data_IF_155104374569
#
_entry.id   IF_155104374569
#
_cell.length_a   1.000
_cell.length_b   1.000
_cell.length_c   1.000
_cell.angle_alpha   90.00
_cell.angle_beta   90.00
_cell.angle_gamma   90.00
#
_symmetry.space_group_name_H-M   'P 1'
#
loop_
_entity.id
_entity.type
_entity.pdbx_description
1 polymer ?
#
# COMPACT_ATOMS: atom_id res chain seq x y z
N UNK A 1 4.81 -64.66 -23.01
CA UNK A 1 6.13 -64.18 -22.64
C UNK A 1 6.40 -62.73 -22.86
N UNK A 2 6.54 -61.94 -21.74
CA UNK A 2 7.11 -60.49 -21.70
C UNK A 2 6.10 -59.16 -22.31
N UNK A 3 5.95 -58.65 -21.07
CA UNK A 3 5.44 -57.70 -20.88
C UNK A 3 6.46 -56.44 -21.05
N UNK A 4 6.21 -55.06 -21.38
CA UNK A 4 7.15 -54.15 -20.68
C UNK A 4 6.29 -52.61 -21.28
N UNK A 5 5.60 -52.48 -20.26
CA UNK A 5 5.57 -50.86 -20.03
C UNK A 5 6.15 -49.60 -20.26
N UNK A 6 6.19 -49.13 -21.60
CA UNK A 6 7.28 -48.05 -21.70
C UNK A 6 6.85 -46.50 -20.44
N UNK A 7 7.36 -46.14 -19.39
CA UNK A 7 7.18 -44.99 -18.58
C UNK A 7 7.07 -43.87 -19.03
N UNK A 8 6.33 -42.87 -19.52
CA UNK A 8 6.77 -41.52 -19.56
C UNK A 8 7.63 -40.41 -18.52
N UNK A 9 9.16 -40.75 -18.81
CA UNK A 9 8.70 -39.81 -17.86
C UNK A 9 9.36 -37.80 -18.21
N UNK A 10 8.04 -37.14 -17.89
CA UNK A 10 8.38 -35.96 -17.76
C UNK A 10 8.80 -35.36 -16.95
N UNK A 11 10.35 -34.72 -17.43
CA UNK A 11 10.94 -33.94 -16.30
C UNK A 11 10.28 -33.10 -15.76
N UNK A 12 9.77 -32.49 -14.70
CA UNK A 12 8.97 -31.56 -14.21
C UNK A 12 10.27 -30.76 -14.15
N UNK A 13 10.12 -29.32 -14.81
CA UNK A 13 10.97 -27.96 -14.87
C UNK A 13 10.45 -27.59 -13.52
N UNK A 14 11.17 -27.81 -12.29
CA UNK A 14 10.87 -27.03 -11.47
C UNK A 14 11.77 -25.67 -11.70
N UNK A 15 10.34 -24.81 -11.60
CA UNK A 15 10.80 -23.27 -11.52
C UNK A 15 10.67 -23.17 -9.68
N UNK A 16 12.23 -22.54 -9.70
CA UNK A 16 12.52 -22.14 -8.71
C UNK A 16 12.16 -20.59 -8.07
N UNK A 17 11.11 -20.72 -7.50
CA UNK A 17 10.07 -19.86 -6.30
C UNK A 17 11.37 -19.14 -5.89
N UNK A 18 11.78 -18.18 -5.44
CA UNK A 18 12.58 -17.56 -4.33
C UNK A 18 12.46 -17.91 -3.41
N UNK A 19 13.34 -18.13 -2.51
CA UNK A 19 13.00 -18.46 -1.12
C UNK A 19 12.57 -17.44 -0.33
N UNK A 20 11.13 -17.49 -0.17
CA UNK A 20 10.76 -16.45 0.47
C UNK A 20 11.13 -16.21 1.79
N UNK A 21 12.41 -15.45 2.11
CA UNK A 21 13.29 -15.28 2.88
C UNK A 21 12.27 -14.68 3.95
N UNK A 22 12.10 -15.90 5.23
CA UNK A 22 11.63 -16.29 6.50
C UNK A 22 12.16 -15.54 7.69
N UNK A 23 11.70 -13.97 7.62
CA UNK A 23 12.23 -13.04 8.66
C UNK A 23 12.54 -11.58 7.72
N UNK A 24 11.86 -11.30 6.47
CA UNK A 24 11.79 -10.07 5.77
C UNK A 24 10.93 -9.95 5.20
N UNK A 25 10.86 -8.54 5.12
CA UNK A 25 9.01 -7.84 4.56
C UNK A 25 9.69 -8.12 2.90
N UNK A 26 8.42 -9.17 2.16
CA UNK A 26 8.78 -8.74 0.61
C UNK A 26 8.59 -7.51 0.29
N UNK A 27 8.58 -7.22 -1.14
CA UNK A 27 8.32 -6.19 -1.62
C UNK A 27 6.80 -5.50 -1.85
N UNK A 28 6.10 -6.36 -1.76
CA UNK A 28 4.45 -6.67 -2.04
C UNK A 28 3.72 -6.13 -0.78
N UNK A 29 4.56 -6.85 0.21
CA UNK A 29 3.89 -6.32 2.14
C UNK A 29 4.39 -4.58 2.15
N UNK A 30 6.00 -4.49 1.42
CA UNK A 30 5.91 -3.06 1.50
C UNK A 30 5.46 -1.77 0.72
N UNK A 31 5.09 -2.31 -0.59
CA UNK A 31 3.88 -1.22 -1.66
C UNK A 31 2.65 -1.41 -0.37
N UNK A 32 2.23 -2.65 -0.18
CA UNK A 32 1.17 -2.47 0.43
C UNK A 32 0.62 -1.31 1.66
N UNK A 33 1.85 -1.08 2.39
CA UNK A 33 2.11 -0.56 3.75
C UNK A 33 2.11 1.17 3.29
N UNK A 34 2.94 1.28 2.16
CA UNK A 34 3.08 2.44 1.42
C UNK A 34 1.72 3.47 1.25
N UNK A 35 0.60 2.66 -0.18
CA UNK A 35 -0.27 2.61 0.03
C UNK A 35 -1.16 3.20 0.83
N UNK A 36 -1.44 2.08 2.25
CA UNK A 36 -2.34 2.27 3.11
C UNK A 36 -2.22 3.21 4.01
N UNK A 37 -0.67 3.51 4.26
CA UNK A 37 -0.07 4.53 4.86
C UNK A 37 -0.10 6.30 4.03
N UNK A 38 -0.53 6.04 2.54
CA UNK A 38 -0.57 6.96 1.91
C UNK A 38 -2.00 7.44 1.83
N UNK A 39 -3.18 6.62 1.90
CA UNK A 39 -4.76 6.38 1.74
C UNK A 39 -4.84 7.30 3.17
N UNK A 40 -4.26 7.07 4.44
CA UNK A 40 -4.48 7.35 6.14
C UNK A 40 -4.26 8.80 5.82
N UNK A 41 -2.78 9.29 5.52
CA UNK A 41 -2.80 10.53 5.30
C UNK A 41 -3.38 11.35 4.44
N UNK A 42 -3.82 10.87 3.16
CA UNK A 42 -5.07 11.81 2.68
C UNK A 42 -5.86 11.94 2.97
N UNK A 43 -6.83 10.90 3.93
CA UNK A 43 -8.01 10.84 4.62
C UNK A 43 -7.86 12.09 5.45
N UNK A 44 -6.78 11.86 6.28
CA UNK A 44 -6.52 12.77 7.51
C UNK A 44 -6.33 14.06 7.36
N UNK A 45 -5.85 14.34 5.97
CA UNK A 45 -6.15 15.45 5.63
C UNK A 45 -7.04 16.27 5.25
N UNK A 46 -7.76 15.32 4.22
CA UNK A 46 -9.11 15.72 4.17
C UNK A 46 -9.99 16.17 5.12
N UNK A 47 -10.05 15.42 6.35
CA UNK A 47 -10.81 15.74 7.27
C UNK A 47 -10.58 17.32 8.31
N UNK A 48 -8.92 17.63 7.98
CA UNK A 48 -8.64 18.95 8.65
C UNK A 48 -8.79 20.01 7.74
N UNK A 49 -8.73 19.39 6.17
CA UNK A 49 -9.10 20.64 5.61
C UNK A 49 -10.50 21.07 5.54
N UNK A 50 -11.11 20.01 5.83
CA UNK A 50 -12.73 20.10 6.09
C UNK A 50 -13.22 21.29 7.58
N UNK A 51 -12.49 20.57 8.62
CA UNK A 51 -12.35 21.40 9.70
C UNK A 51 -12.08 22.89 9.92
N UNK A 52 -11.38 23.19 8.45
CA UNK A 52 -11.09 24.81 8.73
C UNK A 52 -11.63 25.80 7.32
N UNK A 53 -12.93 24.81 6.72
CA UNK A 53 -13.46 25.51 5.39
C UNK A 53 -13.00 25.29 4.41
N UNK A 54 -11.82 24.33 3.78
CA UNK A 54 -10.92 24.39 3.02
C UNK A 54 -11.65 23.19 2.44
N UNK A 55 -12.84 22.67 1.38
CA UNK A 55 -13.36 21.49 0.80
C UNK A 55 -12.12 21.02 -0.20
N UNK A 56 -11.98 19.78 0.13
CA UNK A 56 -11.17 18.66 -0.93
C UNK A 56 -11.82 17.44 -1.37
N UNK A 57 -12.97 17.29 -0.84
CA UNK A 57 -13.69 16.12 -1.28
C UNK A 57 -13.47 15.61 -2.12
N UNK A 58 -14.07 16.27 -3.21
CA UNK A 58 -14.59 15.98 -4.51
C UNK A 58 -13.38 15.25 -4.73
N UNK A 59 -11.80 15.88 -4.84
CA UNK A 59 -10.72 15.52 -5.52
C UNK A 59 -10.48 14.09 -4.73
N UNK A 60 -10.76 14.57 -3.36
CA UNK A 60 -9.87 12.93 -2.57
C UNK A 60 -10.87 12.11 -3.10
N UNK A 61 -12.10 11.88 -3.09
CA UNK A 61 -13.47 10.95 -3.05
C UNK A 61 -13.17 10.49 -5.00
N UNK A 62 -13.12 11.30 -5.58
CA UNK A 62 -12.47 11.14 -7.33
C UNK A 62 -11.14 9.91 -7.31
N UNK A 63 -10.14 10.30 -6.87
CA UNK A 63 -8.98 9.69 -6.52
C UNK A 63 -8.98 8.43 -5.49
N UNK A 64 -9.47 8.03 -4.78
CA UNK A 64 -9.97 7.30 -3.62
C UNK A 64 -11.07 6.44 -5.23
N UNK A 65 -11.83 6.31 -5.78
CA UNK A 65 -12.80 5.85 -6.56
C UNK A 65 -11.73 5.01 -7.62
N UNK A 66 -11.01 6.01 -8.47
CA UNK A 66 -10.50 5.59 -9.48
C UNK A 66 -9.10 4.68 -9.35
N UNK A 67 -8.74 4.82 -8.68
CA UNK A 67 -7.32 3.89 -7.34
C UNK A 67 -7.92 2.43 -6.43
N UNK A 68 -9.47 2.68 -6.42
CA UNK A 68 -9.81 1.70 -5.52
C UNK A 68 -9.50 0.14 -5.74
N UNK A 69 -9.14 -0.55 -6.79
CA UNK A 69 -8.66 -1.49 -7.13
C UNK A 69 -6.99 -1.84 -6.00
N UNK A 70 -6.59 -1.28 -6.37
CA UNK A 70 -5.15 -0.53 -5.78
C UNK A 70 -5.00 -1.06 -4.07
N UNK A 71 -5.85 0.28 -3.83
CA UNK A 71 -6.09 0.39 -2.08
C UNK A 71 -6.19 -0.89 -1.63
N UNK A 72 -7.48 -1.64 -2.44
CA UNK A 72 -8.60 -2.79 -1.40
C UNK A 72 -7.31 -4.01 -1.68
N UNK A 73 -6.04 -3.80 -2.61
CA UNK A 73 -5.13 -5.10 -2.88
C UNK A 73 -4.44 -4.40 -1.72
N UNK A 74 -3.72 -3.57 -1.47
CA UNK A 74 -2.98 -3.57 -0.17
C UNK A 74 -3.36 -3.65 0.86
N UNK A 75 -4.84 -3.27 1.48
CA UNK A 75 -5.68 -3.59 2.43
C UNK A 75 -6.02 -5.01 2.64
N UNK A 76 -6.16 -5.98 1.90
CA UNK A 76 -5.69 -7.38 1.76
C UNK A 76 -4.42 -8.11 2.44
N UNK A 77 -3.64 -7.43 1.50
CA UNK A 77 -2.45 -7.91 1.82
C UNK A 77 -1.61 -7.76 3.67
N UNK A 78 -2.31 -6.32 4.06
CA UNK A 78 -1.73 -6.31 5.26
C UNK A 78 -2.66 -6.34 5.85
N UNK A 79 -4.13 -6.93 5.90
CA UNK A 79 -4.91 -7.67 6.73
C UNK A 79 -3.87 -9.50 7.28
N UNK A 80 -3.70 -10.16 5.96
CA UNK A 80 -3.18 -10.85 5.64
C UNK A 80 -1.49 -11.18 6.46
N UNK A 81 -0.88 -10.00 6.42
CA UNK A 81 0.34 -9.57 6.94
C UNK A 81 -0.15 -9.75 8.35
N UNK A 82 -0.69 -9.27 8.80
CA UNK A 82 -1.60 -9.04 10.56
C UNK A 82 -2.17 -9.91 11.19
N UNK A 83 -2.43 -10.69 10.21
CA UNK A 83 -3.73 -11.68 10.64
C UNK A 83 -3.45 -12.75 12.14
N UNK A 84 -2.09 -12.96 12.20
CA UNK A 84 -1.45 -14.07 13.70
C UNK A 84 -0.89 -12.72 14.75
N UNK A 85 -0.89 -11.52 14.13
CA UNK A 85 -0.44 -10.36 15.38
C UNK A 85 -1.45 -9.31 15.55
N UNK A 86 -2.10 -9.32 16.02
CA UNK A 86 -3.59 -8.33 17.02
C UNK A 86 -2.68 -7.34 17.41
N UNK A 87 -1.65 -7.24 18.32
CA UNK A 87 -0.99 -6.38 19.00
C UNK A 87 -0.07 -5.50 18.09
N UNK A 88 0.37 -6.24 17.10
CA UNK A 88 0.98 -5.47 15.87
C UNK A 88 0.53 -4.44 14.90
N UNK A 89 -0.65 -4.82 14.53
CA UNK A 89 -1.36 -4.25 13.90
C UNK A 89 -2.00 -2.93 14.53
N UNK A 90 -2.42 -2.91 16.12
CA UNK A 90 -2.68 -1.76 16.82
C UNK A 90 -1.86 -0.93 16.87
N UNK A 91 -1.00 -1.31 17.08
CA UNK A 91 0.72 -0.40 16.83
C UNK A 91 0.94 0.11 15.79
N UNK A 92 0.92 -0.68 14.53
CA UNK A 92 0.81 0.42 13.25
C UNK A 92 -0.33 1.14 13.02
N UNK A 93 -1.86 0.92 13.41
CA UNK A 93 -2.56 1.77 13.50
C UNK A 93 -2.38 3.00 14.44
N UNK A 94 -1.86 2.80 15.36
CA UNK A 94 -1.95 4.24 16.21
C UNK A 94 -0.44 4.67 15.93
N UNK A 95 0.56 4.18 15.25
CA UNK A 95 1.54 5.21 14.59
C UNK A 95 1.16 6.02 13.57
N UNK A 96 0.47 5.54 12.77
CA UNK A 96 -0.12 6.00 11.95
C UNK A 96 -1.20 7.39 12.02
N UNK A 97 -2.28 6.80 13.05
CA UNK A 97 -2.65 8.26 13.70
C UNK A 97 -1.78 9.23 14.47
N UNK A 98 -1.11 8.48 15.36
CA UNK A 98 -0.43 9.74 15.41
C UNK A 98 0.96 10.88 14.39
N UNK A 99 0.97 9.95 13.32
CA UNK A 99 2.06 10.69 12.31
C UNK A 99 0.79 11.78 11.70
N UNK A 100 -0.04 11.55 11.45
CA UNK A 100 -0.92 12.32 10.31
C UNK A 100 -2.36 13.06 10.80
N UNK A 101 -2.79 12.63 12.55
CA UNK A 101 -3.73 13.09 13.22
C UNK A 101 -3.35 14.40 13.51
N UNK A 102 -1.99 14.95 14.08
CA UNK A 102 -2.10 16.53 14.25
C UNK A 102 -0.89 17.71 13.83
N UNK A 103 -0.97 17.24 12.51
CA UNK A 103 0.23 18.42 11.35
C UNK A 103 -0.58 19.50 11.43
N UNK A 104 -0.18 20.30 10.56
CA UNK A 104 -0.29 21.66 10.37
C UNK A 104 -1.21 21.82 9.42
N UNK A 105 -2.15 22.83 9.65
CA UNK A 105 -2.95 22.82 8.19
C UNK A 105 -3.10 24.24 8.23
N UNK A 106 -3.19 24.78 6.80
CA UNK A 106 -3.94 26.18 6.32
C UNK A 106 -4.07 25.86 4.77
N UNK A 107 -4.80 26.64 4.45
CA UNK A 107 -5.14 26.72 3.28
C UNK A 107 -4.77 26.84 2.30
N UNK A 108 -3.40 27.03 1.99
CA UNK A 108 -1.84 26.69 0.79
C UNK A 108 -2.09 25.10 1.36
N UNK A 109 -2.17 24.54 2.24
CA UNK A 109 -1.42 23.26 2.20
C UNK A 109 -3.10 22.51 1.80
N UNK A 110 -4.18 22.76 1.76
CA UNK A 110 -5.26 22.00 1.66
C UNK A 110 -5.27 21.58 -0.13
N UNK A 111 -5.06 23.27 -0.94
CA UNK A 111 -4.81 23.86 -1.73
C UNK A 111 -3.78 22.47 -2.82
N UNK A 112 -2.52 22.32 -1.98
CA UNK A 112 -1.55 21.76 -2.77
C UNK A 112 -2.13 19.79 -2.34
N UNK A 113 -2.71 19.86 -1.51
CA UNK A 113 -3.22 18.17 -1.01
C UNK A 113 -4.37 17.78 -2.32
N UNK A 114 -5.14 19.15 -2.57
CA UNK A 114 -6.71 18.85 -3.52
C UNK A 114 -5.89 18.48 -4.95
N UNK A 115 -4.77 19.40 -4.96
CA UNK A 115 -3.89 19.12 -6.34
C UNK A 115 -3.33 17.62 -6.92
N UNK A 116 -2.85 17.66 -5.54
CA UNK A 116 -2.50 15.99 -5.75
C UNK A 116 -3.44 14.90 -5.65
N UNK A 117 -4.72 15.10 -4.99
CA UNK A 117 -5.78 14.17 -5.24
C UNK A 117 -6.08 14.26 -6.72
N UNK A 118 -6.66 15.80 -7.40
CA UNK A 118 -7.04 15.75 -8.79
C UNK A 118 -6.29 15.08 -9.40
N UNK A 119 -4.81 15.16 -9.52
CA UNK A 119 -4.22 14.68 -10.53
C UNK A 119 -3.97 13.26 -10.15
N UNK A 120 -3.96 12.65 -9.35
CA UNK A 120 -3.99 11.26 -9.42
C UNK A 120 -5.62 10.80 -9.54
N UNK A 121 -6.84 11.38 -9.75
CA UNK A 121 -8.45 10.95 -10.14
C UNK A 121 -7.79 11.07 -12.13
N UNK A 122 -7.28 12.24 -12.61
CA UNK A 122 -7.07 12.42 -13.74
C UNK A 122 -6.12 11.21 -14.20
N UNK A 123 -5.45 10.49 -13.61
CA UNK A 123 -4.31 9.57 -13.94
C UNK A 123 -4.75 8.25 -13.55
N UNK A 124 -5.34 7.36 -14.04
CA UNK A 124 -5.95 5.92 -13.37
C UNK A 124 -4.76 5.12 -13.70
N UNK A 125 -4.28 3.94 -13.05
CA UNK A 125 -3.37 2.88 -12.95
C UNK A 125 -2.70 3.02 -12.00
N UNK A 126 -1.77 1.98 -12.07
CA UNK A 126 -0.81 1.53 -10.78
C UNK A 126 1.06 2.18 -10.76
N UNK A 127 0.81 2.57 -12.13
CA UNK A 127 2.37 3.10 -12.13
C UNK A 127 2.14 4.60 -11.79
N UNK A 128 0.91 5.81 -12.31
CA UNK A 128 0.99 6.66 -11.80
C UNK A 128 0.92 7.18 -9.96
N UNK A 129 -0.27 6.13 -9.75
CA UNK A 129 -0.37 6.03 -8.22
C UNK A 129 1.23 5.78 -6.85
N UNK A 130 1.65 4.61 -7.92
CA UNK A 130 3.32 4.01 -7.07
C UNK A 130 4.05 5.33 -7.19
N UNK A 131 4.32 6.28 -8.21
CA UNK A 131 4.51 7.18 -8.38
C UNK A 131 4.68 8.06 -7.77
N UNK A 132 3.55 8.60 -7.03
CA UNK A 132 3.13 9.56 -6.17
C UNK A 132 3.37 8.99 -4.34
N UNK A 133 2.90 7.82 -4.31
CA UNK A 133 3.21 7.00 -3.16
C UNK A 133 4.46 6.69 -2.87
N UNK A 134 5.62 6.37 -3.43
CA UNK A 134 6.62 5.94 -3.33
C UNK A 134 7.43 7.54 -3.32
N UNK A 135 6.78 8.40 -3.21
CA UNK A 135 7.84 10.02 -3.37
C UNK A 135 7.38 10.10 -2.06
N UNK A 136 6.14 10.05 -1.37
CA UNK A 136 5.51 10.97 -0.56
C UNK A 136 5.39 9.62 0.66
N UNK A 137 5.76 8.20 0.48
CA UNK A 137 6.11 7.54 1.89
C UNK A 137 7.32 6.61 1.28
N UNK A 138 8.05 7.61 1.40
CA UNK A 138 10.01 6.82 1.11
C UNK A 138 10.52 5.71 2.05
N UNK A 139 9.71 5.52 3.50
CA UNK A 139 9.84 4.25 4.39
C UNK A 139 8.61 4.06 5.16
N UNK A 140 7.58 2.93 4.52
CA UNK A 140 6.03 2.83 5.60
C UNK A 140 6.55 2.14 6.50
N UNK A 141 5.87 2.77 7.68
CA UNK A 141 5.99 2.51 9.16
C UNK A 141 5.26 1.03 9.25
N UNK A 142 5.71 -0.18 8.46
CA UNK A 142 5.09 -1.32 9.07
C UNK A 142 6.61 -1.92 9.80
N UNK A 143 6.30 -2.97 10.86
CA UNK A 143 7.25 -3.95 11.79
C UNK A 143 8.09 -5.00 10.98
N UNK A 144 9.21 -5.04 10.97
CA UNK A 144 9.97 -5.51 10.00
C UNK A 144 10.98 -5.52 9.50
N UNK A 145 12.15 -5.31 8.85
CA UNK A 145 13.28 -5.19 8.16
C UNK A 145 12.94 -5.58 6.33
N UNK A 146 13.25 -5.05 5.66
CA UNK A 146 12.95 -5.31 4.22
C UNK A 146 13.68 -5.86 3.87
N UNK A 147 13.29 -7.07 2.92
CA UNK A 147 14.65 -8.18 2.29
C UNK A 147 15.35 -7.52 1.47
N UNK A 148 16.93 -7.75 1.84
CA UNK A 148 17.84 -7.24 0.57
C UNK A 148 17.78 -7.33 -0.95
N UNK A 149 17.92 -6.31 -1.40
CA UNK A 149 17.71 -6.41 -3.02
C UNK A 149 18.44 -7.55 -4.03
N UNK A 150 17.78 -8.68 -4.47
CA UNK A 150 18.57 -9.53 -5.11
C UNK A 150 20.20 -8.77 -5.65
#
# INVERSE_FOLDING_TARGET
MRALASCAVIAGLIVSVPAQATGCLDRATLTAARLNEFSTMMMTVNLRCKAIGSDMSEGYEAMRDVHRPAFAAADRRLRAFFSDKPRSYDAYSTRMGNRYGGGATDPANCQRFDKVARDLADRPGAAALGKVVFTMIATPRIEGAACPAP
#
